data_IF_250021579939
#
_entry.id   IF_250021579939
#
_cell.length_a   1.000
_cell.length_b   1.000
_cell.length_c   1.000
_cell.angle_alpha   90.00
_cell.angle_beta   90.00
_cell.angle_gamma   90.00
#
_symmetry.space_group_name_H-M   'P 1'
#
loop_
_entity.id
_entity.type
_entity.pdbx_description
1 polymer ?
#
# COMPACT_ATOMS: atom_id res chain seq x y z
N UNK A 1 32.19 27.56 -4.34
CA UNK A 1 31.32 28.18 -4.05
C UNK A 1 30.59 28.26 -5.99
N UNK A 2 29.50 27.94 -5.99
CA UNK A 2 28.35 28.46 -7.01
C UNK A 2 27.25 28.14 -6.84
N UNK A 3 26.54 29.12 -6.74
CA UNK A 3 25.39 29.33 -5.37
C UNK A 3 23.77 29.24 -6.95
N UNK A 4 22.78 28.26 -6.56
CA UNK A 4 21.38 27.84 -7.07
C UNK A 4 21.56 28.54 -7.91
N UNK A 5 20.23 27.86 -9.06
CA UNK A 5 19.15 28.39 -9.32
C UNK A 5 18.20 26.95 -9.94
N UNK A 6 17.74 25.94 -9.21
CA UNK A 6 16.20 25.54 -9.84
C UNK A 6 15.15 26.67 -9.89
N UNK A 7 14.91 25.90 -11.29
CA UNK A 7 13.31 26.62 -11.28
C UNK A 7 12.87 26.08 -12.95
N UNK A 8 11.67 25.12 -12.86
CA UNK A 8 10.92 25.24 -14.26
C UNK A 8 11.66 24.03 -15.33
N UNK A 9 11.00 23.44 -15.61
CA UNK A 9 8.97 23.12 -16.17
C UNK A 9 8.59 22.17 -16.53
N UNK A 10 7.55 21.62 -15.69
CA UNK A 10 6.72 20.42 -15.95
C UNK A 10 5.97 20.73 -16.90
N UNK A 11 5.59 20.40 -18.34
CA UNK A 11 5.12 20.66 -19.24
C UNK A 11 4.77 19.77 -20.34
N UNK A 12 3.18 19.04 -20.15
CA UNK A 12 2.85 17.51 -20.68
C UNK A 12 2.43 18.35 -21.92
N UNK A 13 2.96 17.29 -23.14
CA UNK A 13 2.49 17.96 -24.45
C UNK A 13 1.90 16.35 -24.72
N UNK A 14 0.43 16.80 -25.04
CA UNK A 14 -0.40 15.79 -25.70
C UNK A 14 0.16 15.77 -26.88
N UNK A 15 -0.10 14.51 -27.68
CA UNK A 15 0.03 14.05 -28.66
C UNK A 15 -1.16 13.94 -29.65
N UNK A 16 -1.99 14.65 -29.95
CA UNK A 16 -3.13 14.08 -31.03
C UNK A 16 -2.56 13.45 -32.15
N UNK A 17 -3.20 12.10 -32.28
CA UNK A 17 -3.23 11.92 -34.09
C UNK A 17 -4.45 11.14 -34.02
N UNK A 18 -5.24 11.87 -35.18
CA UNK A 18 -6.53 11.33 -35.87
C UNK A 18 -6.15 10.49 -36.88
N UNK A 19 -7.40 9.49 -37.32
CA UNK A 19 -7.30 8.67 -37.81
C UNK A 19 -7.58 7.26 -37.51
N UNK A 20 -8.55 6.31 -37.80
CA UNK A 20 -9.94 6.41 -38.50
C UNK A 20 -10.64 5.07 -38.77
N UNK A 21 -11.89 5.45 -38.94
CA UNK A 21 -12.91 3.88 -39.35
C UNK A 21 -12.43 3.20 -39.64
N UNK A 22 -13.30 2.01 -39.13
CA UNK A 22 -14.23 0.80 -40.11
C UNK A 22 -13.60 -0.23 -39.75
N UNK A 23 -15.15 -0.93 -39.40
CA UNK A 23 -15.72 -2.05 -39.61
C UNK A 23 -15.60 -3.57 -38.98
N UNK A 24 -16.04 -4.21 -37.97
CA UNK A 24 -16.10 -5.31 -38.10
C UNK A 24 -15.42 -6.78 -37.17
N UNK A 25 -16.34 -7.95 -36.72
CA UNK A 25 -15.73 -8.60 -35.71
C UNK A 25 -14.94 -9.31 -36.75
N UNK A 26 -13.61 -9.64 -37.06
CA UNK A 26 -12.68 -10.63 -37.74
C UNK A 26 -11.83 -11.63 -35.63
N UNK A 27 -12.82 -12.92 -36.12
CA UNK A 27 -12.04 -13.97 -34.97
C UNK A 27 -10.89 -13.74 -36.02
N UNK A 28 -8.98 -13.62 -35.86
CA UNK A 28 -8.17 -14.50 -36.19
C UNK A 28 -7.68 -14.25 -34.88
N UNK A 29 -6.83 -15.82 -34.61
CA UNK A 29 -6.04 -16.14 -33.46
C UNK A 29 -4.49 -15.41 -34.73
N UNK A 30 -3.71 -15.20 -34.30
CA UNK A 30 -2.54 -14.70 -34.46
C UNK A 30 -1.20 -14.90 -33.28
N UNK A 31 -0.59 -16.07 -32.94
CA UNK A 31 -0.15 -15.98 -31.65
C UNK A 31 1.82 -14.63 -32.44
N UNK A 32 1.44 -13.43 -31.85
CA UNK A 32 2.34 -12.59 -31.75
C UNK A 32 2.97 -12.76 -30.42
N UNK A 33 4.20 -11.90 -30.38
CA UNK A 33 4.65 -12.46 -29.10
C UNK A 33 4.26 -11.26 -28.22
N UNK A 34 4.07 -11.71 -26.76
CA UNK A 34 3.18 -11.22 -25.94
C UNK A 34 4.29 -10.08 -25.34
N UNK A 35 3.99 -8.90 -26.33
CA UNK A 35 4.26 -8.01 -25.47
C UNK A 35 3.53 -7.38 -24.21
N UNK A 36 4.22 -6.78 -23.29
CA UNK A 36 3.63 -6.92 -21.69
C UNK A 36 2.85 -5.84 -22.03
N UNK A 37 1.19 -6.64 -22.29
CA UNK A 37 0.15 -5.90 -22.62
C UNK A 37 -0.14 -5.10 -21.36
N UNK A 38 0.13 -3.79 -21.20
CA UNK A 38 -0.04 -2.84 -20.21
C UNK A 38 -1.54 -3.75 -19.22
N UNK A 39 -1.13 -4.00 -18.26
CA UNK A 39 -2.07 -5.08 -17.10
C UNK A 39 -3.39 -3.82 -17.11
N UNK A 40 -4.01 -4.54 -17.98
CA UNK A 40 -4.95 -4.06 -17.89
C UNK A 40 -6.16 -3.86 -16.83
N UNK A 41 -6.13 -2.52 -16.04
CA UNK A 41 -6.08 -2.38 -14.75
C UNK A 41 -7.43 -2.94 -14.65
N UNK A 42 -7.61 -3.63 -14.39
CA UNK A 42 -9.32 -4.16 -14.05
C UNK A 42 -9.45 -2.85 -13.22
N UNK A 43 -10.70 -2.16 -13.37
CA UNK A 43 -10.64 -1.09 -12.64
C UNK A 43 -12.32 -1.37 -12.06
N UNK A 44 -12.05 -2.24 -10.97
CA UNK A 44 -13.48 -3.15 -10.56
C UNK A 44 -13.97 -1.66 -9.70
N UNK A 45 -15.52 -1.68 -9.87
CA UNK A 45 -16.27 -0.64 -8.89
C UNK A 45 -15.77 -1.18 -7.76
N UNK A 46 -15.46 -0.04 -6.73
CA UNK A 46 -15.53 -0.01 -5.29
C UNK A 46 -16.76 -1.09 -4.75
N UNK A 47 -16.97 -2.44 -4.15
CA UNK A 47 -17.53 -3.12 -3.79
C UNK A 47 -18.48 -2.76 -2.88
N UNK A 48 -19.53 -3.01 -2.57
CA UNK A 48 -20.56 -2.41 -1.89
C UNK A 48 -20.58 -2.79 -0.47
N UNK A 49 -20.27 -1.73 0.50
CA UNK A 49 -20.12 -2.08 1.86
C UNK A 49 -21.10 -2.80 2.36
N UNK A 50 -22.57 -2.86 2.13
CA UNK A 50 -23.62 -3.62 2.62
C UNK A 50 -23.77 -5.16 2.11
N UNK A 51 -22.58 -5.57 0.98
CA UNK A 51 -22.48 -6.54 0.62
C UNK A 51 -20.98 -7.28 1.14
N UNK A 52 -20.37 -6.67 1.97
CA UNK A 52 -19.20 -6.58 2.46
C UNK A 52 -19.79 -6.88 4.26
N UNK A 53 -20.37 -6.26 4.61
CA UNK A 53 -20.78 -6.02 5.80
C UNK A 53 -22.58 -6.01 6.08
N UNK A 54 -23.03 -7.45 5.76
CA UNK A 54 -24.64 -7.11 5.46
C UNK A 54 -24.98 -7.01 6.85
N UNK A 55 -24.61 -7.43 8.17
CA UNK A 55 -25.23 -7.25 9.23
C UNK A 55 -24.76 -6.15 9.97
N UNK A 56 -23.93 -5.09 9.48
CA UNK A 56 -22.95 -4.05 10.12
C UNK A 56 -21.48 -4.42 11.23
N UNK A 57 -21.61 -3.55 11.52
CA UNK A 57 -20.08 -3.77 12.50
C UNK A 57 -20.70 -3.99 13.42
N UNK A 58 -20.17 -5.22 14.26
CA UNK A 58 -20.30 -5.20 15.52
C UNK A 58 -19.43 -4.98 16.70
N UNK A 59 -20.19 -3.26 16.71
CA UNK A 59 -19.42 -2.85 18.28
C UNK A 59 -18.76 -1.82 17.66
N UNK A 60 -18.34 -0.62 18.26
CA UNK A 60 -17.55 0.72 17.84
C UNK A 60 -16.21 0.21 17.75
N UNK A 61 -14.99 0.82 16.86
CA UNK A 61 -14.04 0.45 16.70
C UNK A 61 -13.33 1.71 17.62
N UNK A 62 -12.54 0.74 18.62
CA UNK A 62 -11.74 1.41 19.79
C UNK A 62 -10.26 1.38 18.82
N UNK A 63 -9.58 2.54 19.46
CA UNK A 63 -8.20 2.94 19.23
C UNK A 63 -7.67 3.77 20.42
N UNK A 64 -6.22 3.11 20.20
CA UNK A 64 -5.03 3.44 21.53
C UNK A 64 -4.25 4.37 21.14
N UNK A 65 -4.03 5.52 21.39
CA UNK A 65 -2.88 6.91 21.42
C UNK A 65 -1.82 6.47 21.89
N UNK A 66 -0.57 6.18 21.15
CA UNK A 66 0.74 5.92 21.92
C UNK A 66 1.43 6.82 22.21
N UNK A 67 2.16 6.91 23.37
CA UNK A 67 2.54 7.60 24.00
C UNK A 67 4.10 7.56 23.24
N UNK A 68 4.89 8.83 22.94
CA UNK A 68 6.34 8.92 22.62
C UNK A 68 7.01 7.32 22.61
N UNK A 69 6.99 7.31 24.42
CA UNK A 69 7.44 5.89 25.56
C UNK A 69 7.16 4.38 24.54
N UNK A 70 6.16 4.51 24.45
CA UNK A 70 5.33 3.44 22.97
C UNK A 70 5.58 2.78 22.53
N UNK A 71 6.20 4.11 21.57
CA UNK A 71 6.36 4.12 20.21
C UNK A 71 8.24 4.04 20.39
N UNK A 72 8.67 4.48 21.15
CA UNK A 72 10.05 4.14 21.37
C UNK A 72 10.29 3.03 21.58
N UNK A 73 9.48 1.79 22.63
CA UNK A 73 9.71 0.61 23.49
C UNK A 73 9.00 -0.21 21.90
N UNK A 74 8.81 -0.27 20.94
CA UNK A 74 7.93 -1.20 19.20
C UNK A 74 9.40 -0.77 18.76
N UNK A 75 9.97 0.29 18.65
CA UNK A 75 11.10 0.58 18.06
C UNK A 75 12.39 0.08 18.47
N UNK A 76 12.53 -0.31 20.26
CA UNK A 76 13.35 -1.21 20.55
C UNK A 76 13.03 -2.39 20.36
N UNK A 77 11.93 -3.18 20.22
CA UNK A 77 11.58 -4.47 20.32
C UNK A 77 12.02 -4.72 18.63
N UNK A 78 12.00 -3.70 17.52
CA UNK A 78 12.01 -3.72 15.99
C UNK A 78 13.44 -4.10 15.83
N UNK A 79 14.08 -3.36 16.76
CA UNK A 79 15.82 -3.04 16.77
C UNK A 79 16.05 -4.22 16.67
N UNK A 80 16.02 -5.29 18.06
CA UNK A 80 15.97 -6.27 18.98
C UNK A 80 15.75 -7.49 17.82
N UNK A 81 14.63 -7.58 17.51
CA UNK A 81 14.51 -8.52 16.42
C UNK A 81 15.02 -8.60 15.31
N UNK A 82 15.48 -7.38 14.69
CA UNK A 82 16.53 -7.22 13.49
C UNK A 82 18.10 -8.00 13.89
N UNK A 83 18.58 -7.88 14.98
CA UNK A 83 19.87 -7.69 15.70
C UNK A 83 19.61 -9.64 15.85
N UNK A 84 18.52 -10.01 16.08
CA UNK A 84 18.49 -11.18 16.43
C UNK A 84 18.48 -12.20 15.27
N UNK A 85 18.62 -11.54 13.58
CA UNK A 85 18.33 -12.03 12.17
C UNK A 85 16.85 -12.74 12.06
N UNK A 86 15.53 -12.03 13.16
CA UNK A 86 14.20 -12.72 13.18
C UNK A 86 13.81 -11.62 11.53
N UNK A 87 12.37 -12.57 10.76
CA UNK A 87 12.22 -11.75 9.93
C UNK A 87 11.06 -10.71 10.47
N UNK A 88 10.07 -10.02 9.48
CA UNK A 88 9.72 -8.39 10.21
C UNK A 88 8.51 -9.03 10.66
N UNK A 89 7.90 -10.21 10.88
CA UNK A 89 7.01 -11.41 11.10
C UNK A 89 7.09 -11.02 12.05
N UNK A 90 7.98 -11.80 12.95
CA UNK A 90 8.68 -11.85 14.79
C UNK A 90 8.54 -10.54 15.39
N UNK A 91 8.82 -9.31 14.59
CA UNK A 91 8.67 -7.85 14.91
C UNK A 91 7.15 -7.84 15.73
N UNK A 92 6.22 -8.06 14.46
CA UNK A 92 4.88 -7.81 14.61
C UNK A 92 4.51 -8.50 15.79
N UNK A 93 4.83 -9.62 16.01
CA UNK A 93 4.38 -10.60 16.77
C UNK A 93 4.49 -10.29 18.35
N UNK A 94 5.66 -9.96 18.22
CA UNK A 94 6.89 -9.22 19.49
C UNK A 94 5.42 -7.68 19.90
N UNK A 95 5.30 -7.14 18.80
CA UNK A 95 4.92 -5.58 19.35
C UNK A 95 3.46 -6.15 20.20
N UNK A 96 2.87 -7.45 19.49
CA UNK A 96 1.39 -7.60 19.51
C UNK A 96 1.26 -8.22 20.79
N UNK A 97 2.14 -9.14 20.91
CA UNK A 97 2.22 -9.72 22.30
C UNK A 97 2.73 -7.95 23.48
N UNK A 98 3.96 -7.67 23.64
CA UNK A 98 3.91 -6.59 24.44
C UNK A 98 2.65 -5.46 24.45
N UNK A 99 2.36 -5.45 23.51
CA UNK A 99 0.81 -4.52 23.50
C UNK A 99 -0.08 -5.15 24.54
N UNK A 100 -0.87 -6.47 24.67
CA UNK A 100 -1.39 -7.37 25.29
C UNK A 100 -1.18 -7.55 26.64
N UNK A 101 0.45 -7.55 26.57
CA UNK A 101 0.99 -7.79 28.35
C UNK A 101 1.29 -6.82 29.26
N UNK A 102 1.75 -5.51 28.45
CA UNK A 102 1.86 -3.97 28.74
C UNK A 102 1.54 -3.15 28.54
N UNK A 103 0.66 -3.24 27.60
CA UNK A 103 0.63 -2.20 26.91
C UNK A 103 1.65 -1.39 26.15
N UNK A 104 2.82 -1.87 25.67
CA UNK A 104 4.05 -1.51 25.36
C UNK A 104 4.90 -0.57 26.73
N UNK A 105 4.29 -0.73 27.77
CA UNK A 105 4.95 -0.02 29.27
C UNK A 105 6.25 -0.84 29.38
N UNK A 106 7.46 -0.40 29.61
CA UNK A 106 8.19 -1.02 30.34
C UNK A 106 8.33 -1.12 31.66
N UNK A 107 8.04 -2.36 32.45
CA UNK A 107 7.59 -2.91 33.52
C UNK A 107 8.68 -2.76 34.81
N UNK A 108 9.86 -2.76 34.33
CA UNK A 108 11.56 -3.07 35.20
C UNK A 108 12.43 -3.71 35.04
#
# INVERSE_FOLDING_TARGET
>A
MNTMLRKSVLGIAGLAVAGGLAAGPLNHHEVGPSGLSEAAVVQADKPDAGKLIPHGVQGAQSRIDLSDEQVGNAKAIIAATKKAGLPERAAVISIATSLQESKLENLG
#
